data_IF_575978839334
#
_entry.id   IF_575978839334
#
_cell.length_a   1.000
_cell.length_b   1.000
_cell.length_c   1.000
_cell.angle_alpha   90.00
_cell.angle_beta   90.00
_cell.angle_gamma   90.00
#
_symmetry.space_group_name_H-M   'P 1'
#
loop_
_entity.id
_entity.type
_entity.pdbx_description
1 polymer ?
#
# COMPACT_ATOMS: atom_id res chain seq x y z
N UNK A 1 -22.35 -3.22 25.64
CA UNK A 1 -21.39 -4.09 27.08
C UNK A 1 -20.24 -4.09 26.68
N UNK A 2 -19.50 -3.03 27.62
CA UNK A 2 -17.68 -3.49 27.27
C UNK A 2 -17.20 -4.26 28.12
N UNK A 3 -16.12 -5.18 27.65
CA UNK A 3 -16.13 -6.17 27.97
C UNK A 3 -14.65 -6.46 27.97
N UNK A 4 -13.86 -4.89 28.26
CA UNK A 4 -12.28 -5.11 27.98
C UNK A 4 -11.68 -3.19 27.89
N UNK A 5 -10.58 -3.20 27.65
CA UNK A 5 -9.91 -2.04 27.92
C UNK A 5 -8.78 -2.66 26.75
N UNK A 6 -8.32 -1.86 25.98
CA UNK A 6 -7.12 -2.21 25.19
C UNK A 6 -5.40 -1.74 26.00
N UNK A 7 -4.69 -2.18 26.24
CA UNK A 7 -3.73 -1.53 26.55
C UNK A 7 -2.54 -1.70 26.13
N UNK A 8 -2.72 -2.48 24.96
CA UNK A 8 -1.91 -2.38 24.09
C UNK A 8 -2.31 -2.58 22.64
N UNK A 9 -1.42 -2.15 21.52
CA UNK A 9 -1.87 -2.71 20.21
C UNK A 9 -1.33 -2.19 19.33
N UNK A 10 -0.66 -3.11 18.65
CA UNK A 10 1.02 -2.80 17.99
C UNK A 10 0.76 -4.11 16.02
N UNK A 11 0.92 -3.37 14.92
CA UNK A 11 0.98 -4.08 13.99
C UNK A 11 1.89 -3.44 12.87
N UNK A 12 2.52 -4.21 12.09
CA UNK A 12 3.33 -3.78 10.45
C UNK A 12 4.38 -2.93 11.39
N UNK A 13 5.45 -3.13 10.20
CA UNK A 13 6.80 -2.55 10.28
C UNK A 13 7.01 -1.38 9.50
N UNK A 14 6.39 -1.23 8.34
CA UNK A 14 6.64 0.03 7.19
C UNK A 14 4.82 0.33 7.07
N UNK A 15 5.02 1.84 6.49
CA UNK A 15 4.01 2.28 6.15
C UNK A 15 3.23 1.78 4.86
N UNK A 16 4.21 1.74 3.63
CA UNK A 16 3.76 1.36 2.53
C UNK A 16 3.36 -0.16 2.04
N UNK A 17 3.48 -1.23 3.25
CA UNK A 17 2.68 -2.15 3.25
C UNK A 17 1.82 -2.80 4.45
N UNK A 18 1.17 -3.75 3.91
CA UNK A 18 -0.03 -4.10 4.69
C UNK A 18 0.39 -5.11 5.37
N UNK A 19 0.42 -5.47 6.61
CA UNK A 19 0.64 -6.68 7.85
C UNK A 19 0.46 -7.85 7.84
N UNK A 20 1.30 -8.63 7.71
CA UNK A 20 0.98 -9.41 7.73
C UNK A 20 0.96 -10.39 9.25
N UNK A 21 1.26 -9.29 10.61
CA UNK A 21 1.04 -9.63 11.91
C UNK A 21 0.66 -8.20 12.42
N UNK A 22 -0.36 -8.31 13.64
CA UNK A 22 -0.65 -7.29 14.19
C UNK A 22 -0.97 -8.21 15.67
N UNK A 23 -0.82 -7.43 16.67
CA UNK A 23 -1.26 -8.26 18.10
C UNK A 23 -2.27 -6.76 19.11
N UNK A 24 -2.99 -7.00 19.92
CA UNK A 24 -3.72 -6.39 20.57
C UNK A 24 -3.73 -7.27 22.19
N UNK A 25 -3.35 -6.20 23.33
CA UNK A 25 -3.17 -7.50 24.16
C UNK A 25 -4.57 -5.99 25.42
N UNK A 26 -5.47 -6.88 25.72
CA UNK A 26 -6.60 -7.07 26.43
C UNK A 26 -6.54 -7.26 27.26
N UNK A 27 -7.28 -6.26 28.63
CA UNK A 27 -7.83 -7.35 30.14
C UNK A 27 -9.18 -7.36 30.05
N UNK A 28 -8.88 -9.16 30.20
CA UNK A 28 -10.17 -9.64 30.06
C UNK A 28 -10.02 -11.21 30.32
N UNK A 29 -11.06 -12.04 30.48
CA UNK A 29 -10.72 -13.62 30.84
C UNK A 29 -10.79 -14.45 29.36
N UNK A 30 -9.81 -14.83 29.37
CA UNK A 30 -9.58 -16.00 27.99
C UNK A 30 -10.70 -16.94 27.90
N UNK A 31 -11.35 -17.17 28.75
CA UNK A 31 -12.44 -18.15 28.73
C UNK A 31 -13.90 -17.63 28.07
N UNK A 32 -13.89 -16.53 28.19
CA UNK A 32 -15.36 -15.75 27.02
C UNK A 32 -14.88 -15.20 25.86
N UNK A 33 -13.74 -15.44 25.23
CA UNK A 33 -13.20 -15.47 24.17
C UNK A 33 -13.48 -16.60 23.18
N UNK A 34 -14.02 -16.44 21.62
CA UNK A 34 -14.51 -17.41 20.97
C UNK A 34 -13.03 -17.08 19.80
N UNK A 35 -12.88 -18.88 19.58
CA UNK A 35 -11.98 -18.62 18.31
C UNK A 35 -12.24 -18.36 17.27
N UNK A 36 -11.39 -17.69 16.44
CA UNK A 36 -11.36 -16.99 15.13
C UNK A 36 -10.73 -17.64 14.11
N UNK A 37 -11.04 -17.48 12.61
CA UNK A 37 -10.02 -17.68 11.82
C UNK A 37 -8.66 -16.53 11.92
N UNK A 38 -7.24 -16.98 11.73
CA UNK A 38 -6.69 -16.22 11.58
C UNK A 38 -6.19 -15.63 13.12
N UNK A 39 -6.59 -15.30 14.05
CA UNK A 39 -6.53 -15.39 15.64
C UNK A 39 -6.35 -16.06 16.50
N UNK A 40 -4.98 -15.93 17.08
CA UNK A 40 -4.41 -16.85 18.26
C UNK A 40 -4.63 -15.95 19.28
N UNK A 41 -5.06 -16.40 20.45
CA UNK A 41 -5.26 -16.13 21.62
C UNK A 41 -4.03 -16.54 22.84
N UNK A 42 -3.67 -16.02 23.57
CA UNK A 42 -2.96 -15.83 24.55
C UNK A 42 -2.64 -15.56 25.75
N UNK A 43 -2.82 -16.31 27.34
CA UNK A 43 -2.75 -15.58 28.54
C UNK A 43 -1.79 -14.63 28.60
N UNK A 44 -1.37 -13.17 29.13
CA UNK A 44 -0.37 -12.68 28.89
C UNK A 44 -1.06 -11.87 30.24
N UNK A 45 -0.18 -11.88 31.22
CA UNK A 45 -0.51 -11.02 32.52
C UNK A 45 -1.44 -11.59 33.32
N UNK A 46 -2.40 -10.55 33.29
CA UNK A 46 -3.66 -10.25 34.04
C UNK A 46 -4.59 -10.25 32.51
N UNK A 47 -4.39 -10.81 31.12
CA UNK A 47 -5.05 -10.48 30.49
C UNK A 47 -5.08 -11.20 29.09
N UNK A 48 -4.99 -10.92 28.06
CA UNK A 48 -4.88 -11.72 26.87
C UNK A 48 -4.52 -11.28 25.36
N UNK A 49 -3.29 -11.50 25.03
CA UNK A 49 -2.63 -11.22 23.70
C UNK A 49 -3.35 -11.74 22.62
N UNK A 50 -4.33 -10.92 22.05
CA UNK A 50 -4.67 -11.32 20.57
C UNK A 50 -3.62 -11.07 19.48
N UNK A 51 -3.69 -11.93 18.46
CA UNK A 51 -2.71 -11.85 17.53
C UNK A 51 -3.43 -11.96 16.23
N UNK A 52 -3.34 -11.39 15.60
CA UNK A 52 -3.86 -11.50 13.88
C UNK A 52 -3.14 -12.04 12.96
N UNK A 53 -3.16 -13.04 11.70
CA UNK A 53 -1.98 -13.07 10.98
C UNK A 53 -2.64 -13.16 9.63
N UNK A 54 -1.90 -11.95 8.85
CA UNK A 54 -2.67 -12.03 7.80
C UNK A 54 -1.45 -12.40 6.60
N UNK A 55 -1.34 -11.55 5.11
CA UNK A 55 -0.91 -11.58 4.28
C UNK A 55 -0.36 -10.32 3.83
N UNK A 56 0.49 -10.26 3.93
CA UNK A 56 1.38 -8.79 3.63
C UNK A 56 1.06 -8.79 2.11
N UNK A 57 1.66 -6.96 1.67
CA UNK A 57 1.60 -6.88 0.18
C UNK A 57 1.94 -5.47 0.29
N UNK A 58 2.62 -5.01 -0.77
CA UNK A 58 2.50 -3.24 -1.23
C UNK A 58 1.19 -2.36 -1.37
N UNK A 59 1.21 -1.53 -1.20
CA UNK A 59 0.14 -0.54 -0.69
C UNK A 59 0.07 -0.11 -2.58
N UNK A 60 0.98 0.02 -3.34
CA UNK A 60 0.23 0.18 -4.59
C UNK A 60 -0.46 -1.06 -5.26
N UNK A 61 0.00 -2.15 -5.13
CA UNK A 61 -0.48 -4.05 -5.41
C UNK A 61 -1.31 -4.67 -4.17
N UNK A 62 -2.44 -3.80 -3.19
CA UNK A 62 -2.67 -5.18 -2.44
C UNK A 62 -3.68 -5.97 -2.35
N UNK A 63 -3.99 -6.62 -3.50
CA UNK A 63 -4.77 -7.42 -4.00
C UNK A 63 -4.25 -8.70 -3.81
N UNK A 64 -5.53 -9.22 -2.54
CA UNK A 64 -5.10 -10.71 -2.60
C UNK A 64 -4.44 -10.86 -1.16
N UNK A 65 -3.68 -9.32 -0.61
CA UNK A 65 -3.37 -9.42 1.11
C UNK A 65 -4.68 -9.64 2.02
N UNK A 66 -4.20 -9.83 2.97
CA UNK A 66 -4.84 -9.75 4.26
C UNK A 66 -4.27 -8.94 5.33
N UNK A 67 -4.92 -8.04 5.74
CA UNK A 67 -4.51 -7.11 6.79
C UNK A 67 -4.84 -7.47 8.40
N UNK A 68 -3.35 -7.93 8.86
CA UNK A 68 -3.70 -8.44 10.18
C UNK A 68 -3.97 -7.64 10.67
N UNK A 69 -4.00 -6.11 10.86
CA UNK A 69 -4.78 -5.15 12.02
C UNK A 69 -5.94 -5.38 11.63
N UNK A 70 -6.68 -5.21 10.42
CA UNK A 70 -8.15 -5.26 9.82
C UNK A 70 -8.55 -6.59 10.97
N UNK A 71 -8.18 -7.88 10.96
CA UNK A 71 -8.11 -9.22 11.59
C UNK A 71 -8.47 -8.84 12.92
N UNK A 72 -7.62 -8.11 13.82
CA UNK A 72 -7.50 -7.79 15.03
C UNK A 72 -8.70 -7.00 15.75
N UNK A 73 -8.98 -5.80 14.70
CA UNK A 73 -9.66 -4.67 14.83
C UNK A 73 -11.30 -5.21 15.02
N UNK A 74 -11.44 -5.74 14.06
CA UNK A 74 -12.92 -6.96 13.70
C UNK A 74 -13.07 -7.61 15.06
N UNK A 75 -12.10 -8.67 15.39
CA UNK A 75 -12.14 -9.34 16.57
C UNK A 75 -12.56 -8.36 17.68
N UNK A 76 -11.81 -7.69 18.19
CA UNK A 76 -11.92 -6.54 19.30
C UNK A 76 -13.40 -6.10 19.25
N UNK A 77 -13.98 -5.82 18.15
CA UNK A 77 -15.14 -5.31 17.60
C UNK A 77 -16.41 -6.26 18.09
N UNK A 78 -16.12 -7.49 17.51
CA UNK A 78 -17.43 -8.35 17.33
C UNK A 78 -17.42 -8.89 18.94
N UNK A 79 -16.47 -9.01 20.26
CA UNK A 79 -16.21 -9.85 21.11
C UNK A 79 -16.50 -9.02 22.43
N UNK A 80 -16.70 -7.05 21.81
CA UNK A 80 -16.62 -6.31 22.50
C UNK A 80 -15.75 -5.93 23.57
N UNK A 81 -14.32 -5.87 23.45
CA UNK A 81 -13.44 -6.03 23.88
C UNK A 81 -12.55 -4.55 23.65
N UNK A 82 -13.74 -3.62 24.17
CA UNK A 82 -13.05 -1.78 24.48
C UNK A 82 -13.87 -1.06 24.83
N UNK A 83 -13.60 0.09 25.29
CA UNK A 83 -14.44 1.00 25.78
C UNK A 83 -14.91 1.49 25.14
N UNK A 84 -15.82 2.65 25.23
CA UNK A 84 -16.68 3.68 24.25
C UNK A 84 -15.62 4.44 23.43
N UNK A 85 -15.16 4.88 23.86
CA UNK A 85 -14.04 5.67 23.31
C UNK A 85 -13.20 4.52 21.89
N UNK A 86 -12.71 3.63 22.52
CA UNK A 86 -11.63 3.10 21.87
C UNK A 86 -12.56 2.36 21.08
N UNK A 87 -14.07 1.59 20.88
CA UNK A 87 -14.82 1.43 19.91
C UNK A 87 -14.90 2.60 18.76
N UNK A 88 -15.29 3.86 18.99
CA UNK A 88 -15.81 4.96 18.18
C UNK A 88 -14.22 4.94 16.82
N UNK A 89 -12.67 4.36 17.61
CA UNK A 89 -11.65 4.35 17.14
C UNK A 89 -11.61 3.13 16.19
N UNK A 90 -11.77 1.77 16.77
CA UNK A 90 -11.93 0.75 16.39
C UNK A 90 -12.80 0.56 14.69
N UNK A 91 -14.02 1.43 14.86
CA UNK A 91 -15.09 1.55 14.03
C UNK A 91 -14.96 2.52 12.85
N UNK A 92 -13.93 3.64 13.11
CA UNK A 92 -12.80 4.02 11.98
C UNK A 92 -12.17 3.28 11.14
N UNK A 93 -11.49 2.63 12.50
CA UNK A 93 -10.44 1.62 11.52
C UNK A 93 -10.93 0.27 10.71
N UNK A 94 -12.07 -0.27 11.23
CA UNK A 94 -12.84 -1.01 10.34
C UNK A 94 -13.09 -0.27 9.21
N UNK A 95 -13.99 0.88 8.97
CA UNK A 95 -14.13 1.20 7.85
C UNK A 95 -12.61 1.64 6.95
N UNK A 96 -11.75 1.82 7.80
CA UNK A 96 -10.27 1.96 6.64
C UNK A 96 -9.76 0.64 6.20
N UNK A 97 -10.14 -0.68 6.94
CA UNK A 97 -9.86 -1.80 6.39
C UNK A 97 -10.31 -3.07 5.55
N UNK A 98 -11.84 -2.07 5.63
CA UNK A 98 -12.95 -3.00 4.79
C UNK A 98 -12.43 -3.35 3.39
N UNK A 99 -11.73 -2.59 3.01
CA UNK A 99 -11.27 -2.36 1.10
C UNK A 99 -10.59 -1.62 0.93
N UNK A 100 -9.06 -2.29 -0.04
CA UNK A 100 -8.35 -1.96 -0.22
C UNK A 100 -8.36 -0.51 -1.70
N UNK A 101 -9.34 -0.67 -2.42
CA UNK A 101 -10.01 0.60 -3.28
C UNK A 101 -10.65 1.43 -2.66
N UNK A 102 -10.75 1.34 -1.20
CA UNK A 102 -11.36 3.32 -0.28
C UNK A 102 -12.50 3.12 -0.27
N UNK A 103 -13.59 2.29 -0.69
CA UNK A 103 -14.71 2.51 -0.28
C UNK A 103 -15.18 2.71 1.05
N UNK A 104 -14.44 2.01 1.58
CA UNK A 104 -15.09 2.28 3.55
C UNK A 104 -14.88 3.34 4.02
N UNK A 105 -13.96 4.82 3.21
CA UNK A 105 -13.57 5.71 3.78
C UNK A 105 -13.82 6.89 2.60
N UNK A 106 -14.83 6.61 2.13
CA UNK A 106 -15.37 7.73 0.56
C UNK A 106 -14.58 7.75 -0.21
N UNK A 107 -13.53 7.36 -0.45
CA UNK A 107 -12.16 7.95 -1.57
C UNK A 107 -12.32 7.22 -2.44
N UNK A 108 -13.04 6.17 -3.06
CA UNK A 108 -12.35 5.04 -4.30
C UNK A 108 -12.78 5.78 -5.55
N UNK A 109 -12.32 6.15 -6.09
CA UNK A 109 -12.10 6.56 -7.84
C UNK A 109 -11.12 5.82 -8.51
N UNK A 110 -11.25 5.90 -10.21
CA UNK A 110 -10.45 5.35 -10.69
C UNK A 110 -10.39 6.13 -11.79
N UNK A 111 -9.42 6.26 -12.90
CA UNK A 111 -9.04 6.71 -14.07
C UNK A 111 -8.35 5.68 -15.54
N UNK A 112 -8.66 5.86 -16.48
CA UNK A 112 -7.72 4.95 -17.41
C UNK A 112 -6.69 5.01 -17.52
N UNK A 113 -5.72 6.15 -17.07
CA UNK A 113 -4.34 6.03 -17.01
C UNK A 113 -3.66 5.33 -15.59
N UNK A 114 -4.37 5.88 -14.88
CA UNK A 114 -3.70 4.98 -13.46
C UNK A 114 -4.70 3.55 -12.80
N UNK A 115 -5.93 3.67 -13.13
CA UNK A 115 -6.68 2.59 -13.30
C UNK A 115 -7.43 3.07 -11.30
N UNK A 116 -7.69 2.20 -10.42
CA UNK A 116 -8.23 2.33 -9.21
C UNK A 116 -7.35 2.85 -8.38
N UNK A 117 -7.65 3.79 -7.14
CA UNK A 117 -7.17 4.32 -6.01
C UNK A 117 -6.85 2.90 -5.23
N UNK A 118 -5.78 2.80 -4.33
CA UNK A 118 -5.27 1.73 -3.64
C UNK A 118 -5.23 2.65 -2.14
N UNK A 119 -5.62 1.72 -1.57
CA UNK A 119 -5.35 2.13 0.23
C UNK A 119 -5.06 1.25 1.17
N UNK A 120 -4.28 1.43 2.28
CA UNK A 120 -3.72 0.30 2.83
C UNK A 120 -3.45 1.36 4.37
N UNK A 121 -3.82 0.85 5.32
CA UNK A 121 -3.19 0.71 6.97
C UNK A 121 -1.80 0.41 7.05
N UNK A 122 -1.03 0.74 7.37
CA UNK A 122 0.68 -0.44 7.26
C UNK A 122 1.14 -0.26 8.60
N UNK A 123 0.55 0.49 9.77
CA UNK A 123 1.58 0.15 10.94
C UNK A 123 0.28 0.67 12.05
N UNK A 124 0.29 -0.07 13.07
CA UNK A 124 -0.30 0.72 14.51
C UNK A 124 0.23 0.52 15.33
N UNK A 125 0.37 1.92 16.00
CA UNK A 125 1.30 1.40 16.79
C UNK A 125 0.46 2.59 18.62
N UNK A 126 0.86 2.59 19.96
CA UNK A 126 1.00 3.70 20.38
C UNK A 126 1.84 4.70 20.59
N UNK A 127 1.04 5.92 20.22
CA UNK A 127 2.01 7.28 20.84
C UNK A 127 1.40 8.01 22.30
N UNK A 128 2.17 8.40 22.99
CA UNK A 128 1.11 9.19 23.94
C UNK A 128 -0.22 8.84 24.48
N UNK A 129 -0.44 7.63 24.45
CA UNK A 129 -1.52 6.92 25.30
C UNK A 129 -2.95 7.16 24.31
N UNK A 130 -2.51 7.05 23.05
CA UNK A 130 -3.31 7.22 21.76
C UNK A 130 -3.05 6.28 21.15
N UNK A 131 -4.10 5.16 20.42
CA UNK A 131 -4.06 4.89 19.23
C UNK A 131 -3.61 5.45 17.80
N UNK A 132 -2.03 5.12 17.18
CA UNK A 132 -1.80 5.69 15.75
C UNK A 132 -1.88 4.58 14.72
N UNK A 133 -2.91 4.94 13.79
CA UNK A 133 -2.87 4.15 12.38
C UNK A 133 -2.23 4.81 11.20
N UNK A 134 -1.19 4.48 10.46
CA UNK A 134 -0.79 5.27 9.79
C UNK A 134 -2.16 4.62 8.14
N UNK A 135 -1.88 5.31 6.87
CA UNK A 135 -2.36 5.37 6.08
C UNK A 135 -1.87 5.88 4.75
N UNK A 136 -1.25 4.29 3.86
CA UNK A 136 -0.87 5.07 2.41
C UNK A 136 -1.84 4.73 1.46
N UNK A 137 -1.71 5.62 0.50
CA UNK A 137 -2.88 5.50 -0.42
C UNK A 137 -1.73 5.92 -1.76
N UNK A 138 -2.33 5.51 -3.15
CA UNK A 138 -2.07 5.49 -4.72
C UNK A 138 -3.24 5.77 -5.14
N UNK A 139 -3.04 7.53 -5.44
CA UNK A 139 -4.56 7.96 -6.33
C UNK A 139 -4.04 8.01 -7.65
N UNK A 140 -4.97 8.35 -8.67
CA UNK A 140 -5.03 8.58 -9.81
C UNK A 140 -5.40 10.12 -9.96
N UNK A 141 -5.32 10.93 -11.15
CA UNK A 141 -6.25 11.74 -11.49
C UNK A 141 -7.41 12.61 -11.14
N UNK A 142 -8.46 11.46 -10.95
CA UNK A 142 -9.61 11.44 -10.71
C UNK A 142 -10.00 12.27 -9.62
N UNK A 143 -8.84 12.66 -8.60
CA UNK A 143 -8.81 13.02 -7.30
C UNK A 143 -7.28 13.73 -6.70
N UNK A 144 -7.58 14.30 -5.61
CA UNK A 144 -6.48 15.02 -5.27
C UNK A 144 -6.12 14.66 -3.72
N UNK A 145 -5.04 15.21 -2.95
CA UNK A 145 -4.89 14.64 -1.70
C UNK A 145 -5.86 15.34 -0.69
N UNK A 146 -5.81 17.06 -0.92
CA UNK A 146 -7.08 17.73 -0.36
C UNK A 146 -7.89 17.26 0.08
N UNK A 147 -8.52 16.55 -1.33
CA UNK A 147 -10.13 16.16 -1.35
C UNK A 147 -10.02 15.22 -0.67
N UNK A 148 -9.24 13.87 -0.74
CA UNK A 148 -8.74 12.49 -0.16
C UNK A 148 -8.98 12.76 1.52
N UNK A 149 -8.16 13.80 2.20
CA UNK A 149 -8.27 14.49 3.38
C UNK A 149 -9.86 14.46 3.99
N UNK A 150 -10.69 15.53 3.24
CA UNK A 150 -11.59 16.09 3.52
C UNK A 150 -12.65 14.41 3.24
N UNK A 151 -12.87 13.59 2.40
CA UNK A 151 -13.45 12.51 2.73
C UNK A 151 -13.09 11.71 3.56
N UNK A 152 -11.89 11.49 3.84
CA UNK A 152 -11.67 10.70 4.99
C UNK A 152 -11.93 10.83 6.17
N UNK A 153 -11.71 12.73 6.42
CA UNK A 153 -12.15 13.27 7.38
C UNK A 153 -13.23 12.85 7.90
N UNK A 154 -14.52 13.20 7.18
CA UNK A 154 -15.83 12.83 6.96
C UNK A 154 -16.13 11.28 7.58
N UNK A 155 -15.60 10.65 6.67
CA UNK A 155 -15.90 8.78 7.16
C UNK A 155 -15.23 8.70 8.55
N UNK A 156 -14.36 8.86 8.51
CA UNK A 156 -13.86 8.89 10.14
C UNK A 156 -14.58 9.33 11.44
N UNK A 157 -15.12 10.49 11.22
CA UNK A 157 -15.88 10.89 11.84
C UNK A 157 -15.56 11.63 13.56
N UNK A 158 -15.41 11.78 14.63
CA UNK A 158 -15.46 11.95 15.69
C UNK A 158 -14.47 10.72 16.60
N UNK A 159 -14.68 9.77 16.09
CA UNK A 159 -13.76 8.35 16.22
C UNK A 159 -12.36 8.48 16.22
N UNK A 160 -11.72 9.15 15.57
CA UNK A 160 -10.49 9.95 14.86
C UNK A 160 -10.32 11.09 14.48
N UNK A 161 -8.59 11.41 14.70
CA UNK A 161 -8.74 12.78 13.58
C UNK A 161 -7.54 12.15 12.77
N UNK A 162 -7.60 12.45 12.09
CA UNK A 162 -6.67 12.67 10.59
C UNK A 162 -5.03 13.83 10.55
N UNK A 163 -4.18 13.19 11.08
CA UNK A 163 -2.75 14.33 10.95
C UNK A 163 -1.85 14.25 10.37
N UNK A 164 -0.86 14.45 10.13
CA UNK A 164 0.51 14.71 9.21
C UNK A 164 0.04 14.27 7.90
N UNK A 165 -0.92 14.57 7.23
CA UNK A 165 -1.15 14.14 5.74
C UNK A 165 0.27 14.95 5.09
N UNK A 166 0.60 13.68 4.24
CA UNK A 166 1.41 14.58 3.33
C UNK A 166 0.92 13.95 1.72
N UNK A 167 1.35 14.57 0.65
CA UNK A 167 0.96 14.23 -0.51
C UNK A 167 1.59 14.81 -2.06
N UNK A 168 1.64 13.55 -2.72
CA UNK A 168 2.45 14.01 -3.80
C UNK A 168 1.11 13.82 -5.37
N UNK A 169 1.14 14.63 -5.80
CA UNK A 169 -0.09 14.84 -7.32
C UNK A 169 0.51 13.39 -7.90
N UNK A 170 -0.73 13.09 -8.80
CA UNK A 170 0.22 11.90 -9.84
C UNK A 170 0.68 12.47 -10.65
N UNK A 171 1.59 12.51 -11.28
CA UNK A 171 2.68 12.44 -12.48
C UNK A 171 1.81 11.71 -13.43
N UNK A 172 1.93 12.58 -14.77
CA UNK A 172 1.64 11.55 -15.86
C UNK A 172 2.00 12.38 -17.07
N UNK A 173 3.09 12.00 -18.05
CA UNK A 173 3.11 12.52 -19.64
C UNK A 173 2.04 11.45 -20.39
N UNK A 174 1.27 11.55 -21.83
CA UNK A 174 0.51 11.05 -22.51
C UNK A 174 1.58 9.79 -23.38
N UNK A 175 1.63 8.74 -23.50
CA UNK A 175 1.71 7.74 -24.39
C UNK A 175 2.37 8.07 -25.68
N UNK A 176 1.14 8.78 -26.34
CA UNK A 176 1.58 9.48 -27.78
C UNK A 176 2.27 10.18 -28.12
N UNK A 177 3.25 11.08 -26.89
CA UNK A 177 4.54 11.98 -26.86
C UNK A 177 5.23 11.21 -28.08
N UNK A 178 6.16 12.20 -29.05
CA UNK A 178 6.96 11.63 -29.48
C UNK A 178 8.54 10.59 -29.03
N UNK A 179 8.67 11.10 -28.09
CA UNK A 179 9.66 10.65 -27.43
C UNK A 179 9.29 9.44 -26.32
N UNK A 180 8.28 9.11 -25.91
CA UNK A 180 7.35 7.61 -25.53
C UNK A 180 7.31 6.90 -26.71
N UNK A 181 6.99 7.21 -27.96
CA UNK A 181 7.03 6.51 -29.20
C UNK A 181 8.04 5.98 -29.26
N UNK A 182 9.25 6.45 -29.26
CA UNK A 182 10.35 6.69 -29.82
C UNK A 182 11.36 5.48 -28.83
N UNK A 183 10.88 5.75 -27.58
CA UNK A 183 11.71 4.60 -26.88
C UNK A 183 10.49 3.15 -26.44
N UNK A 184 9.30 3.14 -26.58
CA UNK A 184 8.67 1.58 -26.56
C UNK A 184 8.93 1.20 -27.83
N UNK A 185 8.76 1.89 -29.39
CA UNK A 185 8.84 1.62 -29.96
C UNK A 185 10.37 0.62 -30.54
N UNK A 186 11.73 1.14 -30.12
CA UNK A 186 13.08 0.99 -29.32
C UNK A 186 12.98 -0.67 -28.86
N UNK A 187 12.27 -0.51 -27.54
CA UNK A 187 12.11 -1.56 -26.97
C UNK A 187 11.72 -2.72 -27.53
N UNK A 188 10.36 -2.95 -28.30
CA UNK A 188 9.61 -3.56 -28.94
C UNK A 188 10.36 -4.24 -29.88
N UNK A 189 11.30 -3.29 -30.94
CA UNK A 189 12.21 -3.62 -32.22
C UNK A 189 13.40 -4.47 -31.39
N UNK A 190 13.67 -4.10 -30.66
CA UNK A 190 15.47 -5.21 -29.55
C UNK A 190 15.12 -6.06 -29.03
N UNK A 191 13.53 -6.27 -28.31
CA UNK A 191 13.33 -7.48 -27.41
C UNK A 191 12.43 -7.88 -28.50
N UNK A 192 11.71 -7.92 -29.45
CA UNK A 192 10.66 -8.75 -30.06
C UNK A 192 9.35 -8.44 -29.54
N UNK A 193 8.95 -8.12 -28.21
CA UNK A 193 7.73 -7.85 -28.19
C UNK A 193 7.21 -6.63 -28.51
N UNK A 194 5.52 -6.64 -27.69
CA UNK A 194 4.89 -5.58 -28.67
C UNK A 194 4.28 -5.41 -26.91
N UNK A 195 5.17 -4.32 -26.43
CA UNK A 195 4.75 -3.94 -25.26
C UNK A 195 4.53 -2.53 -25.47
N UNK A 196 3.62 -2.22 -24.40
CA UNK A 196 3.15 -0.69 -23.86
C UNK A 196 3.30 -0.02 -22.93
N UNK A 197 3.23 1.63 -23.24
CA UNK A 197 3.78 2.22 -21.92
C UNK A 197 2.55 1.97 -20.80
N UNK A 198 3.56 2.28 -19.73
CA UNK A 198 2.23 1.77 -18.37
C UNK A 198 2.59 2.61 -17.26
N UNK A 199 1.57 3.17 -16.61
CA UNK A 199 1.54 3.56 -15.20
C UNK A 199 2.02 2.95 -14.03
N UNK A 200 2.55 3.30 -12.49
CA UNK A 200 2.94 2.84 -11.71
C UNK A 200 2.49 3.32 -10.73
N UNK A 201 2.28 3.38 -9.37
CA UNK A 201 2.03 3.07 -8.00
C UNK A 201 3.29 3.82 -7.20
N UNK A 202 4.43 3.80 -7.77
CA UNK A 202 5.40 4.49 -7.66
C UNK A 202 6.03 5.71 -7.83
N UNK A 203 6.38 6.27 -7.08
CA UNK A 203 7.35 7.73 -7.92
C UNK A 203 8.54 7.64 -8.03
N UNK A 204 9.53 7.80 -9.23
CA UNK A 204 10.01 7.47 -9.72
C UNK A 204 11.44 9.37 -9.87
N UNK A 205 12.27 9.62 -9.90
CA UNK A 205 12.68 10.58 -10.63
C UNK A 205 12.21 11.79 -11.49
N UNK A 206 11.64 10.73 -12.32
CA UNK A 206 10.56 11.41 -13.56
C UNK A 206 9.94 13.06 -13.14
N UNK A 207 9.39 12.62 -12.25
CA UNK A 207 8.54 13.70 -11.27
C UNK A 207 9.22 14.80 -10.88
N UNK A 208 9.92 14.95 -10.99
CA UNK A 208 11.34 16.16 -10.55
C UNK A 208 11.17 17.28 -12.00
N UNK A 209 11.00 16.41 -12.84
CA UNK A 209 11.19 17.36 -14.22
C UNK A 209 9.49 17.49 -15.17
N UNK A 210 9.26 18.50 -15.78
CA UNK A 210 8.21 18.32 -16.45
C UNK A 210 7.91 17.88 -17.55
N UNK A 211 8.80 16.96 -18.05
CA UNK A 211 8.75 16.81 -19.56
C UNK A 211 9.59 14.95 -19.27
N UNK A 212 9.46 13.99 -18.15
CA UNK A 212 10.05 12.89 -18.35
C UNK A 212 9.62 11.87 -17.89
N UNK A 213 10.00 10.71 -18.37
CA UNK A 213 9.60 9.66 -17.93
C UNK A 213 10.45 8.42 -17.35
N UNK A 214 10.17 7.55 -16.84
CA UNK A 214 11.13 6.34 -16.32
C UNK A 214 11.37 5.41 -17.45
N UNK A 215 12.14 4.81 -18.08
CA UNK A 215 12.32 3.85 -18.96
C UNK A 215 13.84 3.00 -18.61
N UNK A 216 13.40 1.98 -17.97
CA UNK A 216 14.31 0.76 -17.58
C UNK A 216 14.01 -0.22 -17.76
N UNK A 217 15.29 -1.34 -17.34
CA UNK A 217 15.45 -2.63 -17.94
C UNK A 217 14.74 -3.84 -17.06
N UNK A 218 13.95 -3.48 -16.50
CA UNK A 218 12.67 -4.33 -15.67
C UNK A 218 11.25 -5.03 -16.10
N UNK A 219 11.62 -6.66 -15.96
CA UNK A 219 10.59 -7.16 -16.25
C UNK A 219 9.88 -7.56 -14.97
N UNK A 220 8.53 -7.47 -15.44
CA UNK A 220 7.65 -8.43 -13.96
C UNK A 220 7.36 -9.53 -13.82
N UNK A 221 8.05 -10.58 -15.02
CA UNK A 221 7.95 -12.02 -15.40
C UNK A 221 9.03 -13.00 -15.01
N UNK A 222 10.90 -12.11 -14.65
CA UNK A 222 11.71 -12.25 -14.33
C UNK A 222 11.76 -13.41 -13.26
N UNK A 223 12.07 -14.50 -13.01
CA UNK A 223 12.21 -15.83 -12.20
C UNK A 223 13.85 -15.35 -12.05
N UNK A 224 13.75 -15.09 -10.55
CA UNK A 224 15.04 -14.88 -10.26
C UNK A 224 15.20 -16.61 -9.43
N UNK A 225 16.69 -16.20 -9.09
CA UNK A 225 17.32 -17.63 -8.67
C UNK A 225 16.76 -17.88 -7.16
N UNK A 226 16.98 -19.14 -6.71
CA UNK A 226 16.86 -19.61 -4.99
C UNK A 226 17.79 -18.15 -4.08
N UNK A 227 18.96 -18.12 -4.57
CA UNK A 227 19.26 -16.99 -3.86
C UNK A 227 19.40 -15.45 -4.32
N UNK A 228 18.40 -14.86 -5.37
CA UNK A 228 18.15 -13.63 -5.68
C UNK A 228 16.78 -13.08 -5.06
N UNK A 229 16.73 -11.61 -4.11
CA UNK A 229 15.33 -11.09 -3.69
C UNK A 229 15.16 -10.43 -4.93
N UNK A 230 13.81 -10.18 -4.71
CA UNK A 230 12.85 -8.80 -5.40
C UNK A 230 13.62 -7.40 -4.82
N UNK A 231 13.11 -6.39 -5.87
CA UNK A 231 13.38 -5.00 -6.21
C UNK A 231 12.80 -4.49 -3.95
N UNK A 232 13.90 -3.75 -3.66
CA UNK A 232 14.16 -3.20 -2.87
C UNK A 232 13.76 -4.77 -1.24
N UNK A 233 14.02 -6.03 -1.70
CA UNK A 233 14.51 -6.74 -1.05
C UNK A 233 15.89 -7.30 -0.38
N UNK A 234 16.04 -8.33 0.51
CA UNK A 234 17.18 -8.76 0.95
C UNK A 234 17.78 -9.60 -0.34
N UNK A 235 19.15 -9.39 -0.67
CA UNK A 235 19.93 -9.76 -2.17
C UNK A 235 18.88 -9.72 -3.15
N UNK A 236 18.51 -8.00 -3.31
CA UNK A 236 18.21 -7.65 -4.56
C UNK A 236 18.76 -7.92 -5.75
N UNK A 237 18.71 -8.38 -7.05
CA UNK A 237 19.27 -9.35 -8.21
C UNK A 237 18.71 -9.08 -9.40
N UNK A 238 19.59 -8.65 -10.77
CA UNK A 238 19.05 -8.46 -11.65
C UNK A 238 19.89 -9.70 -12.76
N UNK A 239 19.06 -10.14 -13.60
CA UNK A 239 19.80 -11.06 -14.91
C UNK A 239 20.99 -10.10 -15.18
N UNK A 240 22.32 -10.54 -15.77
CA UNK A 240 22.85 -10.14 -16.56
C UNK A 240 23.09 -9.65 -17.84
N UNK A 241 22.29 -10.87 -18.51
CA UNK A 241 21.70 -10.78 -19.56
C UNK A 241 20.51 -9.59 -20.34
N UNK A 242 20.06 -9.22 -19.44
CA UNK A 242 18.52 -8.39 -19.54
C UNK A 242 19.68 -6.72 -19.14
N UNK A 243 20.41 -7.04 -18.38
CA UNK A 243 20.97 -5.77 -18.52
C UNK A 243 22.25 -5.25 -19.51
N UNK A 244 22.54 -6.27 -20.34
CA UNK A 244 22.89 -6.59 -21.79
C UNK A 244 21.94 -6.01 -22.84
N UNK A 245 20.92 -6.43 -22.79
CA UNK A 245 19.95 -6.11 -23.72
C UNK A 245 19.16 -4.76 -23.39
N UNK A 246 19.62 -4.20 -21.98
CA UNK A 246 19.28 -2.55 -21.75
C UNK A 246 20.04 -1.62 -22.16
N UNK A 247 21.33 -2.20 -22.38
CA UNK A 247 22.41 -1.11 -22.76
C UNK A 247 22.10 -1.03 -24.58
N UNK A 248 22.11 -1.74 -25.04
CA UNK A 248 21.58 -1.89 -26.35
C UNK A 248 20.46 -1.11 -26.60
N UNK A 249 19.31 -1.33 -25.99
CA UNK A 249 17.81 -0.37 -26.35
C UNK A 249 18.41 0.80 -25.76
N UNK A 250 19.04 1.27 -24.53
CA UNK A 250 19.70 2.78 -24.41
C UNK A 250 20.20 3.06 -25.24
N UNK A 251 21.37 2.90 -26.05
CA UNK A 251 22.28 3.19 -27.52
C UNK A 251 21.16 3.43 -28.57
N UNK A 252 20.38 3.25 -28.48
CA UNK A 252 19.41 3.06 -29.68
C UNK A 252 18.40 4.20 -29.44
N UNK A 253 18.17 4.13 -28.62
CA UNK A 253 16.69 5.19 -27.93
C UNK A 253 17.71 6.25 -27.97
N UNK A 254 18.59 6.34 -27.38
CA UNK A 254 19.36 7.95 -27.08
C UNK A 254 19.43 8.34 -28.21
N UNK A 255 20.04 7.74 -29.36
CA UNK A 255 20.12 8.13 -31.19
C UNK A 255 18.42 8.46 -31.49
N UNK A 256 17.85 7.92 -31.30
CA UNK A 256 16.53 8.29 -31.77
C UNK A 256 15.75 9.22 -31.16
N UNK A 257 16.46 9.64 -29.53
CA UNK A 257 15.85 10.94 -29.07
C UNK A 257 16.62 11.90 -29.52
N UNK A 258 17.49 12.11 -29.57
CA UNK A 258 18.12 13.37 -30.78
C UNK A 258 17.78 13.65 -31.96
N UNK A 259 17.12 12.82 -32.29
CA UNK A 259 16.34 13.04 -33.55
C UNK A 259 14.94 13.76 -33.67
N UNK A 260 14.61 14.18 -32.76
CA UNK A 260 13.36 14.67 -32.24
C UNK A 260 13.53 15.99 -31.51
N UNK A 261 12.61 16.76 -32.35
CA UNK A 261 12.75 18.00 -31.43
C UNK A 261 11.29 18.10 -30.95
N UNK A 262 12.15 18.70 -29.24
CA UNK A 262 11.36 18.70 -28.08
C UNK A 262 10.32 20.18 -27.92
#
# INVERSE_FOLDING_TARGET
VCNGEIKDFVGGVANNAGPDRASALVETDITKLKNAPNITLEPEGNGVRIRGWGKSGHAATPQGTVNAIGLVVDYLLDNGLCNEAERAYLEALKKLHSSTAGEGIGVACADGPFGPLTVIGGRIFMRDGRFVQTLDSRYPTCTTGDRMAEQIRAAIGEGASLENVESAEPFYIGADTPAIKACIDTYNEVTGENATPFTMGGGTYARHFPYAVSFGPEHNDIKLPAFGGPMHGANESAPIDKLLEAMKIYIVALLRLEEIDF
#
